data_IF_810693839285
#
_entry.id   IF_810693839285
#
_cell.length_a   1.000
_cell.length_b   1.000
_cell.length_c   1.000
_cell.angle_alpha   90.00
_cell.angle_beta   90.00
_cell.angle_gamma   90.00
#
_symmetry.space_group_name_H-M   'P 1'
#
loop_
_entity.id
_entity.type
_entity.pdbx_description
1 polymer ?
#
# COMPACT_ATOMS: atom_id res chain seq x y z
N UNK A 1 16.32 3.45 -4.52
CA UNK A 1 17.51 2.43 -5.04
C UNK A 1 16.83 2.55 -6.26
N UNK A 2 17.42 3.10 -7.55
CA UNK A 2 16.97 2.63 -9.05
C UNK A 2 17.34 1.01 -8.95
N UNK A 3 15.95 0.35 -9.72
CA UNK A 3 16.78 -1.28 -9.84
C UNK A 3 17.16 -1.38 -10.93
N UNK A 4 17.63 -0.12 -11.58
CA UNK A 4 18.31 -0.03 -13.16
C UNK A 4 19.29 -1.31 -13.41
N UNK A 5 19.77 -2.19 -12.15
CA UNK A 5 21.01 -3.20 -12.53
C UNK A 5 20.47 -4.40 -12.15
N UNK A 6 18.67 -4.69 -12.33
CA UNK A 6 18.36 -5.78 -12.00
C UNK A 6 17.65 -7.02 -12.44
N UNK A 7 18.78 -7.93 -12.83
CA UNK A 7 18.84 -9.02 -14.11
C UNK A 7 17.67 -9.82 -13.83
N UNK A 8 16.84 -10.00 -13.01
CA UNK A 8 15.32 -10.86 -13.18
C UNK A 8 14.32 -9.94 -14.00
N UNK A 9 14.57 -8.69 -14.00
CA UNK A 9 13.18 -7.89 -14.85
C UNK A 9 13.96 -7.80 -15.49
N UNK A 10 15.01 -7.69 -16.41
CA UNK A 10 15.90 -6.82 -17.55
C UNK A 10 14.92 -7.26 -18.77
N UNK A 11 14.47 -8.75 -18.66
CA UNK A 11 13.58 -8.86 -20.07
C UNK A 11 12.11 -8.56 -19.79
N UNK A 12 12.16 -8.14 -18.90
CA UNK A 12 10.10 -7.85 -18.33
C UNK A 12 10.26 -8.72 -17.83
N UNK A 13 8.63 -8.72 -17.09
CA UNK A 13 7.41 -10.02 -16.87
C UNK A 13 6.51 -9.94 -17.21
N UNK A 14 5.76 -10.73 -17.38
CA UNK A 14 4.36 -10.96 -17.34
C UNK A 14 3.19 -10.83 -16.74
N UNK A 15 2.43 -10.21 -16.32
CA UNK A 15 1.28 -9.49 -15.38
C UNK A 15 0.33 -9.24 -16.55
N UNK A 16 -0.97 -9.77 -15.80
CA UNK A 16 -2.26 -8.97 -16.06
C UNK A 16 -3.41 -9.51 -14.74
N UNK A 17 -3.57 -7.84 -14.03
CA UNK A 17 -4.44 -8.68 -13.16
C UNK A 17 -5.63 -9.45 -13.15
N UNK A 18 -6.21 -10.52 -12.80
CA UNK A 18 -6.68 -11.07 -12.96
C UNK A 18 -8.33 -10.80 -12.12
N UNK A 19 -8.17 -10.01 -11.03
CA UNK A 19 -9.04 -9.37 -9.95
C UNK A 19 -9.67 -10.98 -9.12
N UNK A 20 -9.20 -11.43 -8.73
CA UNK A 20 -8.99 -12.58 -8.09
C UNK A 20 -9.49 -12.56 -6.52
N UNK A 21 -8.78 -10.91 -6.47
CA UNK A 21 -9.01 -11.26 -4.81
C UNK A 21 -7.92 -11.26 -3.90
N UNK A 22 -7.25 -12.54 -4.53
CA UNK A 22 -6.16 -12.91 -3.72
C UNK A 22 -5.12 -11.85 -2.56
N UNK A 23 -4.83 -11.08 -3.35
CA UNK A 23 -3.84 -9.69 -2.93
C UNK A 23 -4.56 -9.10 -2.26
N UNK A 24 -5.76 -9.25 -1.73
CA UNK A 24 -6.86 -8.41 -0.82
C UNK A 24 -7.00 -9.23 0.64
N UNK A 25 -6.54 -10.63 0.16
CA UNK A 25 -7.01 -11.33 1.53
C UNK A 25 -5.89 -11.78 2.51
N UNK A 26 -6.01 -11.72 3.58
CA UNK A 26 -4.92 -11.81 4.82
C UNK A 26 -3.79 -13.27 4.31
N UNK A 27 -2.95 -13.17 4.33
CA UNK A 27 -1.78 -14.61 4.02
C UNK A 27 -1.15 -14.36 5.23
N UNK A 28 -1.47 -14.51 6.58
CA UNK A 28 -0.99 -14.92 7.56
C UNK A 28 -1.17 -13.63 8.52
N UNK A 29 -0.26 -13.03 8.70
CA UNK A 29 -0.02 -11.45 9.66
C UNK A 29 0.19 -10.25 8.94
N UNK A 30 -1.78 -9.81 8.82
CA UNK A 30 -1.51 -8.71 8.55
C UNK A 30 -1.79 -7.91 7.65
N UNK A 31 -2.32 -7.74 5.98
CA UNK A 31 -2.32 -6.99 5.24
C UNK A 31 -2.88 -5.74 5.54
N UNK A 32 -1.57 -4.71 5.98
CA UNK A 32 -1.71 -3.51 6.55
C UNK A 32 -1.27 -2.78 4.95
N UNK A 33 -2.54 -2.33 4.01
CA UNK A 33 -2.39 -1.55 3.20
C UNK A 33 -2.15 0.20 3.77
N UNK A 34 -1.15 0.31 3.45
CA UNK A 34 -1.10 1.98 3.71
C UNK A 34 -2.01 2.72 2.61
N UNK A 35 -2.31 3.94 3.28
CA UNK A 35 -3.01 4.81 2.41
C UNK A 35 -2.49 6.22 2.57
N UNK A 36 -1.42 6.54 1.94
CA UNK A 36 -0.48 8.39 1.75
C UNK A 36 -1.77 9.08 1.75
N UNK A 37 -1.42 10.39 2.67
CA UNK A 37 -2.35 11.19 2.90
C UNK A 37 -3.11 11.87 1.20
N UNK A 38 -1.59 11.86 0.58
CA UNK A 38 -2.10 12.51 -1.26
C UNK A 38 -3.40 11.36 -0.89
N UNK A 39 -3.81 10.43 -1.58
CA UNK A 39 -4.71 9.45 -2.08
C UNK A 39 -5.83 9.63 -1.08
N UNK A 40 -6.37 10.00 -0.22
CA UNK A 40 -7.53 9.84 0.70
C UNK A 40 -8.56 10.50 0.03
N UNK A 41 -8.21 12.01 -0.87
CA UNK A 41 -9.14 12.36 -1.26
C UNK A 41 -9.99 11.87 -2.38
N UNK A 42 -9.22 11.40 -3.21
CA UNK A 42 -9.78 10.56 -4.56
C UNK A 42 -10.19 9.15 -4.16
N UNK A 43 -10.03 8.39 -3.08
CA UNK A 43 -10.88 7.76 -2.33
C UNK A 43 -11.97 7.51 -2.23
N UNK A 44 -12.28 8.78 -0.71
CA UNK A 44 -13.27 9.14 -0.34
C UNK A 44 -14.21 10.10 -1.30
N UNK A 45 -13.71 10.48 -2.28
CA UNK A 45 -14.71 10.87 -3.59
C UNK A 45 -15.11 9.75 -4.16
N UNK A 46 -14.73 8.97 -4.50
CA UNK A 46 -15.33 7.70 -4.76
C UNK A 46 -16.10 6.81 -4.79
N UNK A 47 -16.22 6.90 -2.83
CA UNK A 47 -16.91 6.46 -1.92
C UNK A 47 -18.35 7.62 -1.51
N UNK A 48 -18.12 8.60 -2.01
CA UNK A 48 -19.40 9.70 -1.78
C UNK A 48 -19.25 9.84 -0.31
N UNK A 49 -17.90 9.94 0.29
CA UNK A 49 -17.65 10.54 1.73
C UNK A 49 -16.82 11.80 1.17
N UNK A 50 -16.66 12.42 2.92
CA UNK A 50 -15.77 13.51 2.90
C UNK A 50 -14.33 12.51 3.31
N UNK A 51 -13.01 13.50 3.36
CA UNK A 51 -11.96 13.12 3.53
C UNK A 51 -11.99 12.10 4.80
N UNK A 52 -13.31 12.75 6.09
CA UNK A 52 -12.71 12.46 7.29
C UNK A 52 -13.80 11.29 7.78
N UNK A 53 -14.81 11.24 6.78
CA UNK A 53 -15.43 10.19 7.11
C UNK A 53 -15.16 9.01 6.58
N UNK A 54 -14.46 8.73 5.26
CA UNK A 54 -13.41 7.83 5.01
C UNK A 54 -12.39 7.24 5.85
N UNK A 55 -11.60 8.04 6.40
CA UNK A 55 -10.74 7.86 7.11
C UNK A 55 -11.25 6.96 8.75
N UNK A 56 -12.59 7.66 9.13
CA UNK A 56 -13.10 7.23 10.43
C UNK A 56 -13.71 5.55 9.99
N UNK A 57 -14.41 5.51 8.91
CA UNK A 57 -15.25 4.18 8.68
C UNK A 57 -14.17 3.44 7.66
N UNK A 58 -13.09 3.55 7.27
CA UNK A 58 -12.33 2.78 7.01
C UNK A 58 -11.16 2.42 7.21
N UNK A 59 -10.62 3.26 8.08
CA UNK A 59 -9.11 3.50 8.05
C UNK A 59 -8.77 3.38 9.42
N UNK A 60 -7.72 2.20 9.73
CA UNK A 60 -6.60 2.50 10.70
C UNK A 60 -5.65 3.80 10.90
N UNK A 61 -5.30 4.61 11.17
CA UNK A 61 -4.12 5.28 12.11
C UNK A 61 -3.53 5.12 12.86
N UNK A 62 -2.50 4.44 12.92
CA UNK A 62 -1.18 4.32 14.09
C UNK A 62 -0.84 5.51 14.93
N UNK A 63 -0.01 5.34 15.43
CA UNK A 63 1.04 6.51 16.66
C UNK A 63 1.77 7.21 16.15
N UNK A 64 2.56 6.85 14.63
CA UNK A 64 3.19 8.40 14.13
C UNK A 64 1.95 8.62 13.02
N UNK A 65 0.64 8.43 13.10
CA UNK A 65 -0.13 9.06 11.75
C UNK A 65 -0.14 8.35 10.75
N UNK A 66 0.52 7.13 10.57
CA UNK A 66 0.51 6.29 9.01
C UNK A 66 -1.26 6.17 9.10
N UNK A 67 -1.67 6.19 7.88
CA UNK A 67 -3.35 5.29 7.63
C UNK A 67 -2.97 4.07 6.83
N UNK A 68 -3.78 3.36 7.57
CA UNK A 68 -3.86 2.16 6.63
C UNK A 68 -5.52 1.41 6.66
N UNK A 69 -5.66 0.86 5.39
CA UNK A 69 -6.89 0.49 5.15
C UNK A 69 -7.48 -0.73 6.22
N UNK A 70 -8.40 -0.56 6.67
CA UNK A 70 -8.75 -1.50 7.97
C UNK A 70 -8.97 -2.59 6.92
N UNK A 71 -8.90 -3.63 8.36
CA UNK A 71 -8.98 -5.31 7.80
C UNK A 71 -10.17 -5.93 8.49
N UNK A 72 -11.33 -6.38 8.16
CA UNK A 72 -12.59 -7.33 8.33
C UNK A 72 -12.06 -8.44 8.23
N UNK A 73 -12.24 -9.24 9.31
CA UNK A 73 -12.47 -11.17 8.92
C UNK A 73 -10.72 -11.14 9.06
N UNK A 74 -9.76 -10.60 8.71
CA UNK A 74 -8.40 -10.50 8.17
C UNK A 74 -8.66 -10.04 6.88
N UNK A 75 -9.30 -9.67 5.90
CA UNK A 75 -9.35 -9.48 4.70
C UNK A 75 -9.43 -7.63 4.86
N UNK A 76 -8.91 -7.62 3.52
CA UNK A 76 -9.17 -5.77 3.21
C UNK A 76 -11.24 -5.39 3.20
N UNK A 77 -11.01 -4.49 3.90
CA UNK A 77 -12.42 -3.69 4.32
C UNK A 77 -13.00 -3.64 2.61
N UNK A 78 -12.66 -3.42 1.96
CA UNK A 78 -12.91 -3.08 -0.07
C UNK A 78 -12.70 -4.70 -0.41
N UNK A 79 -13.00 -5.75 -0.06
CA UNK A 79 -13.04 -6.98 -0.77
C UNK A 79 -14.30 -7.54 -0.63
N UNK A 80 -15.23 -7.35 -1.66
CA UNK A 80 -16.89 -8.13 -1.85
C UNK A 80 -16.69 -9.40 -2.27
N UNK A 81 -17.99 -10.08 -1.18
CA UNK A 81 -18.36 -11.44 -1.93
C UNK A 81 -18.28 -11.90 -2.91
N UNK A 82 -18.34 -11.41 -4.16
CA UNK A 82 -17.65 -11.95 -5.09
C UNK A 82 -16.08 -11.95 -5.61
N UNK A 83 -15.19 -12.07 -4.69
CA UNK A 83 -14.11 -11.77 -5.08
C UNK A 83 -13.57 -10.86 -5.43
N UNK A 84 -14.18 -9.12 -5.48
CA UNK A 84 -13.75 -7.89 -6.29
C UNK A 84 -13.42 -6.93 -5.21
N UNK A 85 -12.61 -6.26 -5.75
CA UNK A 85 -12.42 -5.21 -4.54
C UNK A 85 -13.43 -3.69 -5.50
N UNK A 86 -13.70 -2.93 -4.25
CA UNK A 86 -14.69 -2.47 -4.53
C UNK A 86 -14.17 -0.74 -4.99
N UNK A 87 -12.86 -0.62 -4.25
CA UNK A 87 -12.20 0.50 -5.04
C UNK A 87 -11.65 0.19 -5.78
N UNK A 88 -10.75 -0.72 -7.12
CA UNK A 88 -10.30 -1.69 -7.32
C UNK A 88 -9.40 0.10 -8.90
N UNK A 89 -10.63 0.60 -9.28
CA UNK A 89 -10.04 1.80 -9.73
C UNK A 89 -9.12 3.31 -8.99
N UNK A 90 -9.72 3.30 -7.35
CA UNK A 90 -9.34 4.16 -6.99
C UNK A 90 -8.25 3.43 -5.86
N UNK A 91 -7.63 1.86 -6.24
CA UNK A 91 -6.85 1.87 -5.11
C UNK A 91 -5.80 2.31 -4.69
N UNK A 92 -4.97 2.55 -3.25
CA UNK A 92 -3.23 2.75 -3.04
C UNK A 92 -2.71 2.45 -3.91
N UNK A 93 -1.63 3.51 -3.92
CA UNK A 93 -0.09 2.97 -4.50
C UNK A 93 0.26 1.64 -4.66
N UNK A 94 0.18 1.29 -3.55
CA UNK A 94 0.62 -0.50 -3.25
C UNK A 94 -0.08 -1.32 -3.58
N UNK A 95 -1.37 -1.72 -3.53
CA UNK A 95 -2.28 -1.89 -4.44
C UNK A 95 -2.41 -2.11 -5.72
N UNK A 96 -1.92 -0.47 -6.54
CA UNK A 96 -1.76 -0.65 -7.79
C UNK A 96 -0.18 -1.25 -8.24
N UNK A 97 0.42 -1.15 -7.35
CA UNK A 97 2.18 -1.79 -7.11
C UNK A 97 1.98 -2.98 -7.53
N UNK A 98 1.18 -3.99 -6.94
CA UNK A 98 1.27 -5.47 -6.80
C UNK A 98 1.01 -5.91 -8.57
N UNK A 99 2.13 -6.79 -8.69
CA UNK A 99 2.84 -7.58 -8.03
C UNK A 99 4.47 -7.08 -7.56
N UNK A 100 4.58 -5.77 -9.07
CA UNK A 100 5.76 -5.04 -9.03
C UNK A 100 6.47 -4.14 -8.10
N UNK A 101 6.13 -5.23 -6.35
CA UNK A 101 6.96 -4.27 -5.33
C UNK A 101 8.38 -4.85 -5.05
N UNK A 102 9.25 -3.72 -4.83
CA UNK A 102 10.82 -4.26 -4.94
C UNK A 102 11.22 -5.44 -4.48
N UNK A 103 10.54 -5.83 -3.25
CA UNK A 103 10.76 -7.49 -2.19
C UNK A 103 10.40 -8.69 -3.26
N UNK A 104 9.42 -7.85 -4.08
CA UNK A 104 9.00 -9.30 -5.21
C UNK A 104 9.87 -9.47 -6.32
N UNK A 105 10.95 -8.41 -7.02
CA UNK A 105 11.31 -8.48 -7.84
C UNK A 105 12.57 -9.17 -8.03
N UNK A 106 12.82 -10.55 -7.56
CA UNK A 106 14.01 -11.56 -7.26
C UNK A 106 13.04 -12.66 -7.71
N UNK A 107 13.81 -13.82 -8.58
CA UNK A 107 13.60 -15.06 -9.05
C UNK A 107 12.76 -15.93 -7.44
N UNK A 108 12.83 -15.86 -6.81
CA UNK A 108 12.81 -16.52 -5.57
C UNK A 108 11.76 -15.87 -4.85
N UNK A 109 11.27 -14.81 -4.53
CA UNK A 109 10.08 -14.14 -4.19
C UNK A 109 9.64 -14.24 -5.19
N UNK A 110 9.34 -14.17 -6.56
CA UNK A 110 8.69 -13.94 -7.62
C UNK A 110 8.09 -15.67 -8.19
N UNK A 111 8.76 -16.72 -7.73
CA UNK A 111 8.49 -17.98 -8.00
C UNK A 111 7.65 -18.35 -6.11
N UNK A 112 8.48 -18.04 -5.34
CA UNK A 112 7.51 -18.33 -3.86
C UNK A 112 6.31 -17.40 -3.51
N UNK A 113 6.56 -16.45 -3.97
CA UNK A 113 5.69 -15.28 -2.50
C UNK A 113 4.59 -14.81 -3.86
N UNK A 114 5.01 -14.69 -5.09
CA UNK A 114 4.32 -13.82 -6.53
C UNK A 114 3.04 -14.82 -6.50
N UNK A 115 3.77 -16.24 -7.31
CA UNK A 115 2.86 -16.83 -8.04
C UNK A 115 2.33 -17.87 -7.46
N UNK A 116 2.62 -18.03 -5.66
CA UNK A 116 1.36 -18.94 -4.89
C UNK A 116 0.03 -18.23 -4.44
N UNK A 117 0.43 -16.33 -4.23
CA UNK A 117 -0.48 -15.38 -4.52
C UNK A 117 -1.57 -15.46 -6.08
N UNK A 118 -1.36 -14.67 -6.77
CA UNK A 118 -1.60 -14.50 -7.93
C UNK A 118 -1.72 -15.42 -9.52
N UNK A 119 -2.82 -15.88 -9.89
CA UNK A 119 -2.66 -16.35 -11.44
C UNK A 119 -2.28 -15.51 -12.33
N UNK A 120 -2.10 -14.14 -11.88
CA UNK A 120 -1.78 -13.34 -12.97
C UNK A 120 -0.86 -12.86 -13.22
N UNK A 121 0.43 -13.97 -12.47
CA UNK A 121 1.73 -13.68 -12.58
C UNK A 121 2.12 -14.77 -13.71
N UNK A 122 3.21 -14.66 -14.46
CA UNK A 122 3.73 -15.18 -16.12
C UNK A 122 2.45 -14.93 -17.44
N UNK A 123 1.53 -14.24 -16.88
CA UNK A 123 -0.04 -14.44 -17.51
C UNK A 123 0.15 -12.92 -18.47
N UNK A 124 -0.37 -12.79 -19.45
CA UNK A 124 -0.74 -11.83 -19.97
C UNK A 124 0.08 -10.92 -20.40
N UNK A 125 -0.12 -9.32 -20.30
CA UNK A 125 0.71 -8.17 -20.96
C UNK A 125 2.29 -8.22 -20.38
N UNK A 126 2.93 -8.48 -21.57
CA UNK A 126 4.40 -7.89 -21.29
C UNK A 126 4.79 -6.70 -20.36
N UNK A 127 5.27 -6.52 -19.22
CA UNK A 127 5.53 -5.23 -18.76
C UNK A 127 7.05 -4.99 -19.06
N UNK A 128 7.96 -4.05 -19.38
CA UNK A 128 9.57 -3.72 -19.29
C UNK A 128 9.56 -2.77 -18.52
N UNK A 129 10.92 -3.45 -18.15
CA UNK A 129 12.11 -3.15 -16.92
C UNK A 129 11.09 -1.70 -16.19
N UNK A 130 11.73 -0.78 -17.44
CA UNK A 130 11.38 0.55 -17.16
C UNK A 130 10.40 0.96 -16.80
N UNK A 131 9.45 0.27 -16.98
CA UNK A 131 7.65 0.19 -16.51
C UNK A 131 7.51 -0.45 -15.15
N UNK A 132 7.90 -1.38 -15.16
CA UNK A 132 8.36 -1.86 -14.01
C UNK A 132 8.92 -1.02 -12.64
N UNK A 133 9.80 -0.61 -12.69
CA UNK A 133 10.72 -0.18 -12.29
C UNK A 133 9.99 1.29 -12.15
N UNK A 134 9.19 2.27 -12.88
CA UNK A 134 8.40 3.69 -12.60
C UNK A 134 7.22 2.98 -11.61
N UNK A 135 6.44 1.31 -11.54
CA UNK A 135 5.67 1.29 -11.03
C UNK A 135 6.12 1.26 -8.88
N UNK A 136 7.49 0.67 -9.53
CA UNK A 136 8.10 -0.08 -7.59
C UNK A 136 8.38 1.41 -7.02
N UNK A 137 8.91 2.22 -7.60
CA UNK A 137 9.28 3.65 -7.63
C UNK A 137 8.12 4.40 -7.15
N UNK A 138 7.43 4.40 -7.69
CA UNK A 138 5.41 4.90 -7.58
C UNK A 138 5.08 4.94 -6.02
N UNK A 139 5.23 3.40 -5.36
CA UNK A 139 4.77 2.93 -4.45
C UNK A 139 6.04 3.30 -3.25
N UNK A 140 7.02 3.54 -3.36
CA UNK A 140 7.64 3.40 -2.63
C UNK A 140 7.69 5.55 -2.58
N UNK A 141 7.42 6.08 -3.05
CA UNK A 141 7.51 7.51 -3.14
C UNK A 141 6.12 7.91 -2.24
N UNK A 142 4.93 6.59 -2.76
CA UNK A 142 3.69 7.33 -2.06
C UNK A 142 3.49 6.39 -0.45
N UNK A 143 4.85 5.83 -0.19
CA UNK A 143 4.94 5.36 1.55
C UNK A 143 5.36 6.14 2.18
N UNK A 144 6.28 6.85 1.34
CA UNK A 144 7.35 7.78 2.37
C UNK A 144 8.86 7.44 2.46
N UNK A 145 8.83 6.47 1.90
CA UNK A 145 10.51 5.54 1.74
C UNK A 145 11.08 6.07 0.63
N UNK A 146 11.28 7.73 0.92
CA UNK A 146 12.21 8.18 0.13
C UNK A 146 13.68 7.88 0.50
N UNK A 147 14.23 7.01 -0.09
CA UNK A 147 15.86 7.32 0.36
C UNK A 147 16.83 8.32 -0.88
N UNK A 148 16.68 9.20 0.07
CA UNK A 148 16.86 10.69 -0.09
C UNK A 148 16.79 11.51 0.99
N UNK A 149 17.82 11.18 2.44
CA UNK A 149 17.98 11.62 3.48
C UNK A 149 18.94 12.31 3.46
N UNK A 150 20.18 12.65 2.19
CA UNK A 150 21.58 13.06 2.25
C UNK A 150 21.55 13.81 1.44
N UNK A 151 20.38 14.92 0.81
CA UNK A 151 20.82 16.10 -0.18
C UNK A 151 19.51 17.03 0.72
N UNK A 152 20.56 17.96 1.73
CA UNK A 152 20.19 18.71 2.32
C UNK A 152 19.58 20.18 1.71
N UNK A 153 18.77 20.68 2.06
CA UNK A 153 18.42 22.12 1.40
C UNK A 153 17.01 21.89 0.13
N UNK A 154 16.37 21.66 0.62
CA UNK A 154 14.97 23.01 0.11
C UNK A 154 13.69 22.71 0.49
N UNK A 155 13.30 24.03 1.03
CA UNK A 155 11.94 23.89 2.26
C UNK A 155 10.61 24.01 1.36
N UNK A 156 9.49 23.81 2.58
CA UNK A 156 8.23 23.61 2.38
C UNK A 156 7.42 22.96 1.63
N UNK A 157 6.53 22.09 2.01
CA UNK A 157 4.95 21.97 1.22
C UNK A 157 4.25 21.79 2.65
N UNK A 158 3.26 22.62 3.06
CA UNK A 158 2.65 22.65 4.11
C UNK A 158 1.56 22.07 4.14
N UNK A 159 1.88 20.20 4.10
CA UNK A 159 0.40 19.82 4.15
C UNK A 159 0.68 18.97 5.86
N UNK A 160 1.02 18.71 6.38
CA UNK A 160 1.56 18.26 7.97
C UNK A 160 0.49 18.77 8.60
N UNK A 161 -0.27 19.80 8.61
CA UNK A 161 -1.40 20.62 9.62
C UNK A 161 -2.99 19.68 9.55
N UNK A 162 -3.18 19.39 8.06
CA UNK A 162 -4.17 18.11 8.29
C UNK A 162 -4.58 17.52 9.52
N UNK A 163 -3.70 16.52 10.06
CA UNK A 163 -3.97 15.61 10.84
C UNK A 163 -3.85 16.21 12.90
N UNK A 164 -2.65 17.00 12.70
CA UNK A 164 -3.04 17.96 13.75
C UNK A 164 -3.92 18.42 14.48
N UNK A 165 -5.00 18.88 13.68
CA UNK A 165 -6.25 19.39 14.13
C UNK A 165 -7.32 18.84 14.40
N UNK A 166 -7.53 17.77 13.78
CA UNK A 166 -8.49 16.63 13.95
C UNK A 166 -8.08 15.67 15.00
N UNK A 167 -6.89 15.73 15.54
CA UNK A 167 -6.68 14.93 16.40
C UNK A 167 -6.83 15.20 18.10
N UNK A 168 -6.79 16.54 17.98
CA UNK A 168 -6.44 17.11 19.73
C UNK A 168 -7.93 16.97 20.54
N UNK A 169 -9.16 17.55 19.74
CA UNK A 169 -10.46 18.23 20.74
C UNK A 169 -11.28 16.54 20.90
N UNK A 170 -10.52 15.87 20.47
CA UNK A 170 -11.83 13.84 21.26
C UNK A 170 -11.31 12.75 21.41
N UNK A 171 -10.49 12.73 22.19
CA UNK A 171 -9.69 11.78 23.02
C UNK A 171 -9.13 11.82 24.32
N UNK A 172 -9.64 12.74 25.07
CA UNK A 172 -9.44 12.79 26.45
C UNK A 172 -10.68 12.02 26.70
N UNK A 173 -11.10 10.58 26.60
CA UNK A 173 -11.64 9.92 27.52
C UNK A 173 -10.80 8.07 27.39
N UNK A 174 -10.78 7.71 28.92
CA UNK A 174 -10.54 6.13 28.54
C UNK A 174 -9.58 5.40 28.14
N UNK A 175 -8.23 5.76 28.73
CA UNK A 175 -7.04 4.72 28.63
C UNK A 175 -7.11 3.24 28.60
N UNK A 176 -6.42 3.00 28.04
CA UNK A 176 -5.80 1.77 27.50
C UNK A 176 -4.29 1.60 27.33
N UNK A 177 -3.95 1.23 28.36
CA UNK A 177 -1.88 0.89 28.13
C UNK A 177 -1.76 0.59 26.32
N UNK A 178 -0.57 0.81 26.35
CA UNK A 178 -0.25 0.54 25.05
C UNK A 178 0.66 -0.57 25.26
N UNK A 179 0.32 -1.92 24.68
CA UNK A 179 1.07 -3.19 24.10
C UNK A 179 2.05 -2.55 23.08
N UNK A 180 3.40 -2.46 22.82
CA UNK A 180 4.23 -2.22 22.47
C UNK A 180 3.99 -3.47 20.96
N UNK A 181 3.56 -2.94 19.80
CA UNK A 181 3.33 -3.45 18.73
C UNK A 181 4.82 -3.79 18.25
N UNK A 182 6.00 -4.48 18.43
CA UNK A 182 7.37 -5.33 18.39
C UNK A 182 7.19 -5.92 16.45
N UNK A 183 7.67 -5.11 15.80
CA UNK A 183 7.64 -5.71 14.02
C UNK A 183 9.18 -6.37 14.16
N UNK A 184 9.08 -7.34 14.30
CA UNK A 184 10.72 -8.20 13.52
C UNK A 184 10.38 -8.37 12.08
N UNK A 185 11.42 -7.63 11.65
CA UNK A 185 11.47 -8.07 10.17
C UNK A 185 12.91 -8.59 10.02
N UNK A 186 13.04 -10.13 10.57
CA UNK A 186 13.90 -10.84 9.83
C UNK A 186 13.87 -12.27 10.07
N UNK A 187 14.31 -12.75 9.15
CA UNK A 187 14.92 -14.64 9.31
C UNK A 187 13.39 -15.42 9.30
#
# INVERSE_FOLDING_TARGET
MRLAHNQFIKHGLRFTCQRCGNCCRARGNVQAVLVPASEVPRIAAFLQLSPNDFLNAHCDIDAAGAVFLRSERRDCRFLGADNRCYIYSVRPAQCRAWPFWIENLNPESWQNNVKTVCPGADVGRLWRARDIDRIAAARDRAEGFCAASLAENEPANHDFIYLSRLNFENRFSRRRRPQRAYYPFAK
#
